data_IF_592270065827
#
_entry.id   IF_592270065827
#
_cell.length_a   1.000
_cell.length_b   1.000
_cell.length_c   1.000
_cell.angle_alpha   90.00
_cell.angle_beta   90.00
_cell.angle_gamma   90.00
#
_symmetry.space_group_name_H-M   'P 1'
#
loop_
_entity.id
_entity.type
_entity.pdbx_description
1 polymer ?
#
# COMPACT_ATOMS: atom_id res chain seq x y z
N UNK A 1 -13.67 25.47 -17.09
CA UNK A 1 -12.73 26.41 -16.29
C UNK A 1 -11.81 25.01 -15.72
N UNK A 2 -10.43 24.99 -15.91
CA UNK A 2 -9.03 24.35 -15.61
C UNK A 2 -8.86 23.97 -14.29
N UNK A 3 -8.86 21.90 -14.38
CA UNK A 3 -7.93 22.13 -13.31
C UNK A 3 -6.61 22.26 -13.23
N UNK A 4 -6.02 23.03 -11.92
CA UNK A 4 -4.64 23.22 -11.83
C UNK A 4 -3.78 22.21 -11.01
N UNK A 5 -3.11 21.50 -12.13
CA UNK A 5 -2.11 20.64 -11.82
C UNK A 5 -1.06 21.22 -11.55
N UNK A 6 -0.59 21.33 -10.45
CA UNK A 6 1.04 21.44 -10.13
C UNK A 6 1.58 19.41 -10.39
N UNK A 7 1.94 19.31 -10.95
CA UNK A 7 2.64 18.08 -11.41
C UNK A 7 4.96 18.70 -11.52
N UNK A 8 5.09 18.16 -10.46
CA UNK A 8 6.64 18.16 -10.12
C UNK A 8 7.15 16.55 -10.70
N UNK A 9 7.31 16.25 -12.48
CA UNK A 9 8.14 14.79 -12.18
C UNK A 9 9.72 14.95 -12.28
N UNK A 10 10.44 14.02 -11.88
CA UNK A 10 11.84 14.27 -12.06
C UNK A 10 12.29 12.90 -13.34
N UNK A 11 12.15 13.29 -14.70
CA UNK A 11 12.56 12.40 -15.70
C UNK A 11 13.76 10.67 -15.38
N UNK A 12 12.68 9.76 -15.54
CA UNK A 12 14.21 9.10 -15.62
C UNK A 12 13.01 7.57 -16.23
N UNK A 13 13.80 7.19 -17.08
CA UNK A 13 13.14 6.41 -18.29
C UNK A 13 11.88 6.26 -18.99
N UNK A 14 11.46 5.89 -20.57
CA UNK A 14 10.44 6.69 -21.50
C UNK A 14 9.34 5.32 -21.23
N UNK A 15 8.22 6.14 -20.68
CA UNK A 15 7.11 5.54 -21.08
C UNK A 15 6.11 6.67 -21.28
N UNK A 16 5.62 6.68 -22.34
CA UNK A 16 4.71 8.05 -22.95
C UNK A 16 3.64 7.94 -21.92
N UNK A 17 2.96 9.62 -21.51
CA UNK A 17 1.59 9.50 -20.71
C UNK A 17 0.82 9.80 -22.49
N UNK A 18 -0.07 8.75 -22.36
CA UNK A 18 -1.58 8.86 -23.44
C UNK A 18 -2.49 9.38 -22.62
N UNK A 19 -2.94 10.42 -23.14
CA UNK A 19 -4.02 11.18 -22.82
C UNK A 19 -5.02 10.55 -23.60
N UNK A 20 -6.28 9.51 -23.09
CA UNK A 20 -7.40 8.94 -24.03
C UNK A 20 -8.28 9.87 -23.91
N UNK A 21 -8.39 10.75 -24.71
CA UNK A 21 -9.56 11.26 -25.17
C UNK A 21 -11.29 10.39 -25.93
N UNK A 22 -11.92 10.80 -25.30
CA UNK A 22 -13.04 10.18 -26.03
C UNK A 22 -13.29 10.98 -27.57
N UNK A 23 -14.29 11.02 -28.46
CA UNK A 23 -13.94 11.29 -29.47
C UNK A 23 -14.86 12.67 -29.46
N UNK A 24 -13.81 13.26 -29.65
CA UNK A 24 -14.18 15.28 -29.91
C UNK A 24 -13.13 15.79 -30.75
N UNK A 25 -13.03 16.65 -32.05
CA UNK A 25 -12.49 17.19 -32.51
C UNK A 25 -10.88 17.59 -32.30
N UNK A 26 -10.43 17.87 -32.73
CA UNK A 26 -8.57 17.88 -32.45
C UNK A 26 -8.65 19.33 -32.94
N UNK A 27 -7.48 20.39 -32.31
CA UNK A 27 -6.60 21.39 -32.44
C UNK A 27 -5.81 21.59 -31.37
N UNK A 28 -4.72 21.23 -31.86
CA UNK A 28 -3.71 21.02 -31.12
C UNK A 28 -2.67 21.95 -30.22
N UNK A 29 -1.76 21.19 -29.86
CA UNK A 29 -0.10 22.50 -28.66
C UNK A 29 0.70 21.74 -28.51
N UNK A 30 1.60 22.46 -28.67
CA UNK A 30 3.25 22.05 -28.60
C UNK A 30 3.79 22.42 -27.04
N UNK A 31 4.60 21.40 -26.74
CA UNK A 31 5.01 21.47 -25.40
C UNK A 31 6.36 22.27 -25.23
N UNK A 32 6.88 23.45 -24.52
CA UNK A 32 7.79 23.78 -24.17
C UNK A 32 8.06 24.37 -22.89
N UNK A 33 8.84 24.01 -21.55
CA UNK A 33 9.47 24.05 -20.33
C UNK A 33 8.87 25.60 -19.25
N UNK A 34 7.64 25.78 -18.62
CA UNK A 34 7.48 26.81 -17.38
C UNK A 34 6.63 27.01 -17.89
N UNK A 35 5.05 27.01 -16.62
CA UNK A 35 4.43 27.94 -16.26
C UNK A 35 3.18 28.68 -17.51
N UNK A 36 1.86 27.67 -17.30
CA UNK A 36 1.00 28.60 -18.43
C UNK A 36 0.12 29.32 -17.43
N UNK A 37 0.57 31.05 -17.94
CA UNK A 37 -0.85 31.96 -17.66
C UNK A 37 -1.38 32.19 -19.42
N UNK A 38 -2.41 32.39 -19.22
CA UNK A 38 -3.51 32.29 -19.91
C UNK A 38 -3.90 33.68 -20.80
N UNK A 39 -3.71 34.37 -21.51
CA UNK A 39 -4.53 35.95 -22.11
C UNK A 39 -4.67 35.14 -23.56
N UNK A 40 -5.59 35.72 -23.98
CA UNK A 40 -6.16 35.88 -25.38
C UNK A 40 -5.59 36.59 -26.67
N UNK A 41 -5.61 36.05 -27.99
CA UNK A 41 -4.93 36.87 -29.08
C UNK A 41 -3.91 36.55 -29.99
N UNK A 42 -4.40 36.44 -30.94
CA UNK A 42 -3.40 36.58 -31.62
C UNK A 42 -2.24 35.79 -32.36
N UNK A 43 -2.40 35.60 -33.78
CA UNK A 43 -1.16 34.43 -34.97
C UNK A 43 0.12 35.65 -35.00
N UNK A 44 1.17 35.52 -35.73
CA UNK A 44 2.09 34.04 -36.26
C UNK A 44 3.09 33.61 -36.01
N UNK A 45 3.53 32.27 -36.35
CA UNK A 45 4.75 32.46 -36.95
C UNK A 45 6.30 32.00 -36.52
N UNK A 46 7.00 31.16 -36.74
CA UNK A 46 8.50 30.61 -37.01
C UNK A 46 8.65 29.46 -36.66
N UNK A 47 9.21 28.83 -37.98
CA UNK A 47 10.42 27.79 -38.79
C UNK A 47 10.86 26.78 -37.79
N UNK A 48 11.05 25.51 -38.65
CA UNK A 48 11.73 24.48 -38.01
C UNK A 48 13.35 25.15 -37.84
N UNK A 49 14.40 24.64 -37.24
CA UNK A 49 15.62 23.33 -38.06
C UNK A 49 15.86 22.40 -37.24
N UNK A 50 16.00 21.82 -38.36
CA UNK A 50 16.71 20.52 -39.01
C UNK A 50 17.11 19.65 -37.42
N UNK A 51 16.78 18.11 -38.08
CA UNK A 51 17.29 17.05 -36.88
C UNK A 51 18.77 16.67 -37.38
N UNK A 52 19.29 16.13 -36.58
CA UNK A 52 20.03 15.38 -37.05
C UNK A 52 19.64 13.93 -36.68
N UNK A 53 20.29 12.85 -37.67
CA UNK A 53 20.39 11.40 -37.47
C UNK A 53 21.60 10.81 -36.62
N UNK A 54 22.12 9.96 -36.46
CA UNK A 54 22.91 8.87 -36.55
C UNK A 54 23.88 9.09 -34.72
N UNK A 55 23.76 8.01 -34.30
CA UNK A 55 24.35 6.70 -33.88
C UNK A 55 24.63 6.08 -32.82
N UNK A 56 24.69 4.47 -33.67
CA UNK A 56 24.84 3.44 -32.41
C UNK A 56 25.64 3.14 -32.31
N UNK A 57 26.47 2.63 -30.91
CA UNK A 57 27.48 2.18 -30.86
C UNK A 57 27.09 1.45 -29.72
N UNK A 58 27.91 0.23 -29.51
CA UNK A 58 27.75 -1.13 -28.72
C UNK A 58 29.81 -0.80 -27.71
N UNK A 59 29.72 -0.47 -26.79
CA UNK A 59 31.58 -0.95 -26.15
C UNK A 59 31.24 -1.76 -25.54
N UNK A 60 32.35 -3.06 -25.77
CA UNK A 60 32.71 -4.26 -25.29
C UNK A 60 34.00 -3.35 -24.34
N UNK A 61 33.88 -4.12 -22.84
CA UNK A 61 35.18 -4.33 -22.16
C UNK A 61 35.87 -5.08 -22.41
N UNK A 62 37.25 -4.47 -22.72
CA UNK A 62 38.54 -5.65 -22.24
C UNK A 62 38.80 -5.67 -20.96
N UNK A 63 39.45 -6.97 -20.51
CA UNK A 63 40.29 -6.98 -19.73
C UNK A 63 41.90 -7.02 -19.67
N UNK A 64 42.02 -6.98 -17.94
CA UNK A 64 43.07 -6.67 -17.58
C UNK A 64 43.71 -8.12 -17.03
N UNK A 65 45.37 -8.21 -16.58
CA UNK A 65 45.90 -9.76 -16.34
C UNK A 65 46.49 -9.72 -15.46
N UNK A 66 46.91 -10.61 -15.05
CA UNK A 66 47.65 -11.50 -14.22
C UNK A 66 49.22 -11.24 -13.69
N UNK A 67 49.96 -11.09 -12.78
CA UNK A 67 51.21 -12.06 -12.15
C UNK A 67 51.11 -12.68 -11.18
N UNK A 68 51.23 -14.28 -10.48
CA UNK A 68 51.58 -14.47 -10.63
C UNK A 68 53.35 -14.84 -9.59
N UNK A 69 52.89 -16.04 -8.81
CA UNK A 69 54.10 -16.91 -7.73
C UNK A 69 54.18 -16.42 -6.18
N UNK A 70 54.42 -17.45 -5.53
CA UNK A 70 54.39 -18.89 -5.52
C UNK A 70 54.18 -19.53 -3.94
N UNK A 71 54.47 -20.92 -4.17
CA UNK A 71 54.16 -21.75 -3.24
C UNK A 71 54.92 -21.70 -1.32
N UNK A 72 53.95 -22.23 -0.51
CA UNK A 72 54.57 -23.41 0.62
C UNK A 72 54.14 -23.85 1.58
N UNK A 73 53.31 -25.44 1.50
CA UNK A 73 53.39 -26.29 2.74
C UNK A 73 53.96 -25.67 4.62
N UNK A 74 53.04 -26.07 5.05
CA UNK A 74 52.33 -27.36 5.78
C UNK A 74 53.24 -27.98 6.98
N UNK A 75 52.25 -28.16 7.97
CA UNK A 75 52.47 -28.99 9.16
C UNK A 75 53.30 -28.32 10.42
N UNK A 76 52.93 -28.72 11.65
CA UNK A 76 53.31 -28.92 13.07
C UNK A 76 54.56 -29.89 13.32
N UNK A 77 55.05 -30.22 14.87
CA UNK A 77 55.08 -29.42 15.63
C UNK A 77 56.75 -29.39 16.41
N UNK A 78 57.42 -29.04 17.27
CA UNK A 78 58.69 -29.47 17.65
C UNK A 78 59.33 -28.60 19.06
N UNK A 79 59.45 -29.78 19.68
CA UNK A 79 59.92 -29.24 21.19
C UNK A 79 61.07 -28.42 22.03
N UNK A 80 61.54 -28.01 22.79
CA UNK A 80 62.42 -27.53 24.05
C UNK A 80 63.57 -26.74 23.94
N UNK A 81 63.79 -25.59 24.55
CA UNK A 81 65.03 -25.36 25.02
C UNK A 81 64.80 -24.02 26.40
N UNK A 82 64.78 -24.65 27.65
CA UNK A 82 64.87 -23.52 28.80
C UNK A 82 66.38 -22.61 28.41
N UNK A 83 66.41 -21.68 28.98
CA UNK A 83 67.58 -21.36 30.28
C UNK A 83 66.73 -19.92 31.07
N UNK A 84 66.98 -20.28 32.71
CA UNK A 84 67.86 -19.88 33.56
C UNK A 84 67.02 -19.03 33.82
N UNK A 85 66.84 -18.44 35.79
CA UNK A 85 66.29 -17.51 36.79
C UNK A 85 67.04 -15.97 36.41
N UNK A 86 66.81 -15.23 36.21
CA UNK A 86 66.41 -13.62 37.40
C UNK A 86 65.46 -13.02 38.32
N UNK A 87 65.74 -12.69 39.41
CA UNK A 87 64.88 -12.51 40.32
C UNK A 87 64.14 -10.92 40.21
N UNK A 88 62.50 -11.39 40.16
CA UNK A 88 62.15 -10.07 40.08
C UNK A 88 61.31 -9.46 41.49
N UNK A 89 62.04 -8.63 41.31
CA UNK A 89 61.87 -7.39 42.51
C UNK A 89 60.11 -6.99 42.76
N UNK A 90 59.28 -6.80 43.59
CA UNK A 90 58.22 -6.91 44.30
C UNK A 90 57.37 -5.13 43.79
N UNK A 91 56.83 -4.86 43.17
CA UNK A 91 56.39 -3.28 43.20
C UNK A 91 55.04 -3.32 43.46
N UNK A 92 54.39 -2.18 44.28
CA UNK A 92 53.19 -2.69 44.90
C UNK A 92 52.18 -1.53 43.85
N UNK A 93 51.11 -2.76 43.23
CA UNK A 93 50.40 -2.64 42.49
C UNK A 93 48.68 -1.67 43.64
N UNK A 94 48.56 -0.85 42.97
CA UNK A 94 47.37 0.18 43.13
C UNK A 94 46.35 -0.71 42.66
N UNK A 95 44.77 -0.92 43.38
CA UNK A 95 43.85 -1.72 43.06
C UNK A 95 42.40 -0.51 42.66
N UNK A 96 42.49 -0.16 41.26
CA UNK A 96 41.66 0.70 41.09
C UNK A 96 39.82 0.37 41.24
N UNK A 97 39.29 0.03 41.86
CA UNK A 97 37.55 -0.05 42.27
C UNK A 97 37.00 0.83 41.10
N UNK A 98 36.55 0.29 40.06
CA UNK A 98 35.79 0.57 39.12
C UNK A 98 34.37 0.59 39.67
N UNK A 99 33.39 1.70 39.94
CA UNK A 99 32.12 1.42 40.57
C UNK A 99 31.26 0.94 39.12
N UNK A 100 30.94 -0.63 39.04
CA UNK A 100 30.05 -0.98 38.46
C UNK A 100 28.41 0.06 38.30
N UNK A 101 28.03 0.54 37.40
CA UNK A 101 27.28 1.31 37.85
C UNK A 101 25.48 0.32 36.99
N UNK A 102 25.32 -0.56 37.90
CA UNK A 102 23.99 -1.11 37.61
C UNK A 102 23.11 0.08 36.80
N UNK A 103 22.64 -0.04 35.81
CA UNK A 103 21.20 0.66 35.38
C UNK A 103 20.69 -0.77 35.09
N UNK A 104 19.68 -0.01 36.02
CA UNK A 104 18.61 -0.74 36.02
C UNK A 104 18.16 -0.43 34.39
N UNK A 105 17.67 -1.27 33.50
CA UNK A 105 17.01 -0.95 32.68
C UNK A 105 15.66 -1.09 33.10
N UNK A 106 15.23 0.30 33.07
CA UNK A 106 13.79 0.85 33.38
C UNK A 106 12.96 -0.02 32.34
N UNK A 107 12.12 -1.24 32.50
CA UNK A 107 11.30 -1.96 31.00
C UNK A 107 10.32 -0.83 31.21
N UNK A 108 10.18 0.34 30.09
CA UNK A 108 8.95 0.70 29.92
C UNK A 108 7.99 -0.10 29.00
N UNK A 109 7.32 -1.06 30.39
CA UNK A 109 5.90 -1.45 30.03
C UNK A 109 5.31 -1.25 29.32
N UNK A 110 5.43 -1.07 27.97
CA UNK A 110 3.99 -0.75 26.67
C UNK A 110 2.85 -1.16 27.48
N UNK A 111 1.72 -0.56 28.21
CA UNK A 111 0.85 -0.46 28.83
C UNK A 111 0.36 -1.36 27.94
N UNK A 112 -0.47 -2.53 27.16
CA UNK A 112 -0.71 -3.53 26.16
C UNK A 112 -2.07 -3.67 27.07
N UNK A 113 -3.15 -2.56 26.55
CA UNK A 113 -4.97 -2.52 26.61
C UNK A 113 -5.75 -4.47 26.56
N UNK A 114 -6.13 -4.37 26.95
CA UNK A 114 -7.48 -5.39 26.57
C UNK A 114 -7.46 -5.66 24.93
N UNK A 115 -7.18 -7.30 25.15
CA UNK A 115 -7.21 -7.85 23.73
C UNK A 115 -8.45 -8.69 23.92
N UNK A 116 -9.30 -8.27 22.49
CA UNK A 116 -10.63 -8.95 21.84
C UNK A 116 -10.49 -10.00 21.09
N UNK A 117 -9.88 -11.18 21.42
CA UNK A 117 -9.79 -12.22 20.33
C UNK A 117 -11.01 -12.66 19.71
N UNK A 118 -11.48 -12.70 18.91
CA UNK A 118 -12.96 -13.10 17.94
C UNK A 118 -13.72 -14.87 18.35
N UNK A 119 -12.16 -15.61 18.71
CA UNK A 119 -12.68 -16.83 19.25
C UNK A 119 -13.03 -16.80 20.60
N UNK A 120 -12.90 -15.85 21.22
CA UNK A 120 -13.49 -15.78 23.06
C UNK A 120 -14.69 -15.39 22.72
N UNK A 121 -15.20 -14.84 21.75
CA UNK A 121 -16.88 -14.34 21.49
C UNK A 121 -17.13 -15.30 20.44
N UNK A 122 -16.96 -16.38 19.95
CA UNK A 122 -17.66 -17.70 19.61
C UNK A 122 -16.97 -17.68 18.36
N UNK A 123 -15.77 -17.22 17.79
CA UNK A 123 -15.89 -17.29 16.18
C UNK A 123 -15.02 -18.49 16.00
N UNK A 124 -15.50 -19.92 15.16
CA UNK A 124 -15.27 -20.96 14.93
C UNK A 124 -14.06 -20.69 14.39
N UNK A 125 -13.98 -20.07 13.26
CA UNK A 125 -12.71 -20.00 12.24
C UNK A 125 -12.19 -21.41 11.13
N UNK A 126 -13.58 -22.09 10.57
CA UNK A 126 -13.42 -23.03 10.06
C UNK A 126 -13.51 -23.00 8.44
N UNK A 127 -14.43 -21.94 8.15
CA UNK A 127 -14.66 -20.94 6.85
C UNK A 127 -15.72 -21.83 6.44
N UNK A 128 -16.63 -22.02 7.12
CA UNK A 128 -17.64 -22.65 6.50
C UNK A 128 -18.84 -22.07 7.75
N UNK A 129 -18.91 -21.97 8.98
CA UNK A 129 -20.07 -21.19 9.86
C UNK A 129 -19.81 -19.57 9.66
N UNK A 130 -20.84 -18.85 9.52
CA UNK A 130 -20.75 -17.41 9.67
C UNK A 130 -20.37 -16.66 10.93
N UNK A 131 -19.23 -16.43 10.91
CA UNK A 131 -18.48 -15.56 12.31
C UNK A 131 -18.95 -14.20 12.41
N UNK A 132 -19.81 -13.73 11.29
CA UNK A 132 -20.01 -11.90 11.62
C UNK A 132 -20.44 -11.80 12.92
N UNK A 133 -21.21 -12.25 13.61
CA UNK A 133 -21.98 -12.23 15.16
C UNK A 133 -20.71 -12.14 16.37
N UNK A 134 -20.07 -12.45 16.13
CA UNK A 134 -18.52 -12.96 17.01
C UNK A 134 -17.43 -11.97 16.82
N UNK A 135 -17.62 -11.73 15.51
CA UNK A 135 -16.59 -10.32 14.84
C UNK A 135 -17.35 -9.28 15.38
N UNK A 136 -19.02 -9.21 15.59
CA UNK A 136 -19.68 -7.66 16.27
C UNK A 136 -18.97 -7.47 17.04
N UNK A 137 -19.53 -9.05 17.94
CA UNK A 137 -19.24 -8.68 19.42
C UNK A 137 -18.31 -8.68 19.86
N UNK A 138 -17.06 -9.19 19.58
CA UNK A 138 -15.63 -8.33 20.02
C UNK A 138 -15.21 -7.41 19.80
N UNK A 139 -15.68 -6.44 18.61
CA UNK A 139 -15.45 -5.32 17.79
C UNK A 139 -16.33 -4.19 18.83
N UNK A 140 -17.53 -4.29 19.11
CA UNK A 140 -18.67 -3.85 19.87
C UNK A 140 -17.84 -3.44 21.57
N UNK A 141 -17.27 -4.90 22.00
CA UNK A 141 -16.30 -4.75 23.45
C UNK A 141 -15.06 -4.08 23.44
N UNK A 142 -14.36 -4.02 22.45
CA UNK A 142 -13.27 -2.87 22.44
C UNK A 142 -13.78 -1.76 21.82
N UNK A 143 -14.83 -1.00 21.16
CA UNK A 143 -15.10 0.22 20.79
C UNK A 143 -15.90 0.61 21.86
N UNK A 144 -16.10 0.05 22.72
CA UNK A 144 -16.87 0.68 24.25
C UNK A 144 -16.07 0.60 25.23
N UNK A 145 -14.98 0.11 25.05
CA UNK A 145 -13.95 0.09 26.51
C UNK A 145 -13.09 1.51 26.54
N UNK A 146 -13.06 2.14 27.45
CA UNK A 146 -12.08 3.73 27.49
C UNK A 146 -11.09 3.26 28.25
N UNK A 147 -10.29 2.35 28.12
CA UNK A 147 -8.92 2.18 28.22
C UNK A 147 -8.36 2.32 27.19
N UNK A 148 -6.82 2.67 27.48
CA UNK A 148 -5.97 3.50 26.50
C UNK A 148 -6.00 3.23 25.45
N UNK A 149 -5.96 1.51 24.69
CA UNK A 149 -5.62 0.97 23.48
C UNK A 149 -6.39 -0.25 23.62
N UNK A 150 -7.51 -0.36 23.01
CA UNK A 150 -8.08 -1.36 22.69
C UNK A 150 -7.44 -2.39 21.76
N UNK A 151 -7.71 -3.46 21.33
CA UNK A 151 -6.82 -4.34 20.41
C UNK A 151 -8.05 -5.41 20.07
N UNK A 152 -8.64 -5.75 18.66
CA UNK A 152 -9.58 -6.71 18.09
C UNK A 152 -8.33 -7.82 17.15
N UNK A 153 -8.42 -8.68 17.92
CA UNK A 153 -7.43 -9.87 17.27
C UNK A 153 -8.38 -10.75 16.77
N UNK A 154 -8.05 -10.99 15.48
CA UNK A 154 -8.47 -12.56 14.62
C UNK A 154 -6.98 -13.50 14.62
N UNK A 155 -6.88 -14.52 15.31
CA UNK A 155 -5.58 -15.12 15.18
C UNK A 155 -5.38 -16.31 14.21
N UNK A 156 -4.35 -16.27 14.01
CA UNK A 156 -3.58 -17.13 13.06
C UNK A 156 -3.80 -18.52 13.20
N UNK A 157 -4.05 -18.69 11.70
CA UNK A 157 -4.24 -20.55 11.73
C UNK A 157 -5.67 -20.77 11.45
N UNK A 158 -6.35 -19.81 11.31
CA UNK A 158 -8.18 -19.89 11.52
C UNK A 158 -8.53 -18.66 10.20
N UNK A 159 -9.24 -19.67 9.64
CA UNK A 159 -10.69 -18.56 8.45
C UNK A 159 -11.51 -18.52 8.68
N UNK A 160 -11.79 -17.24 8.66
CA UNK A 160 -13.64 -16.84 9.45
C UNK A 160 -14.42 -16.49 8.01
N UNK A 161 -14.97 -17.30 7.74
CA UNK A 161 -16.45 -16.79 6.77
C UNK A 161 -17.15 -15.67 7.52
N UNK A 162 -17.34 -14.38 6.94
CA UNK A 162 -18.07 -13.50 7.70
C UNK A 162 -19.16 -12.82 6.35
N UNK A 163 -20.49 -12.89 6.16
CA UNK A 163 -21.39 -12.46 6.07
C UNK A 163 -20.86 -10.57 5.84
N UNK A 164 -21.23 -9.79 5.38
CA UNK A 164 -20.95 -8.47 4.79
C UNK A 164 -21.66 -7.75 6.15
N UNK A 165 -20.67 -6.78 6.77
CA UNK A 165 -20.37 -6.46 8.28
C UNK A 165 -19.73 -5.08 8.53
N UNK A 166 -20.53 -4.44 9.04
CA UNK A 166 -20.12 -3.30 9.39
C UNK A 166 -19.28 -2.42 10.68
N UNK A 167 -17.89 -2.16 11.00
CA UNK A 167 -17.08 -2.10 12.23
C UNK A 167 -16.95 -0.49 12.50
N UNK A 168 -18.68 0.18 13.08
CA UNK A 168 -18.82 1.92 13.40
C UNK A 168 -18.02 1.83 14.72
N UNK A 169 -17.75 3.19 14.68
CA UNK A 169 -17.33 3.85 15.44
C UNK A 169 -18.40 4.72 16.12
N UNK A 170 -18.58 6.21 16.57
CA UNK A 170 -17.03 6.16 17.82
C UNK A 170 -16.91 5.39 18.46
N UNK A 171 -15.68 5.32 18.85
CA UNK A 171 -14.82 4.44 19.77
C UNK A 171 -14.67 5.19 21.14
N UNK A 172 -14.82 4.53 22.41
CA UNK A 172 -14.11 5.68 23.73
C UNK A 172 -12.59 5.76 23.73
N UNK A 173 -11.83 5.01 22.79
CA UNK A 173 -10.30 4.63 22.53
C UNK A 173 -9.67 4.75 21.41
N UNK A 174 -8.48 5.21 21.02
CA UNK A 174 -8.13 4.72 19.67
C UNK A 174 -8.14 2.69 19.84
N UNK A 175 -8.78 2.51 18.55
CA UNK A 175 -9.16 0.35 18.20
C UNK A 175 -7.51 0.29 17.17
N UNK A 176 -7.18 -1.06 17.96
CA UNK A 176 -6.06 -1.61 17.22
C UNK A 176 -7.00 -2.99 16.47
N UNK A 177 -6.95 -3.41 15.18
CA UNK A 177 -7.23 -4.44 14.95
C UNK A 177 -6.04 -5.28 13.92
N UNK A 178 -5.56 -6.68 15.21
CA UNK A 178 -4.37 -7.08 14.44
C UNK A 178 -5.25 -8.80 13.60
N UNK A 179 -4.90 -9.02 12.52
CA UNK A 179 -5.54 -9.75 11.41
C UNK A 179 -4.38 -10.60 11.33
N UNK A 180 -4.53 -11.93 11.57
CA UNK A 180 -3.18 -12.86 11.69
C UNK A 180 -4.06 -13.87 10.76
N UNK A 181 -5.17 -14.22 11.10
CA UNK A 181 -6.22 -15.12 10.39
C UNK A 181 -6.48 -14.56 8.77
N UNK A 182 -7.16 -15.56 8.03
CA UNK A 182 -8.25 -15.38 7.14
C UNK A 182 -9.03 -14.73 7.23
N UNK A 183 -9.94 -13.63 6.70
CA UNK A 183 -11.20 -13.81 6.46
C UNK A 183 -11.78 -13.87 4.97
N UNK A 184 -12.68 -14.63 5.17
CA UNK A 184 -13.27 -15.06 3.56
C UNK A 184 -14.62 -14.73 3.55
N UNK A 185 -14.71 -14.05 2.29
CA UNK A 185 -16.13 -13.82 2.01
C UNK A 185 -17.26 -14.88 1.60
N UNK A 186 -18.80 -15.20 1.70
CA UNK A 186 -19.36 -15.93 0.87
C UNK A 186 -18.73 -16.25 -0.88
N UNK A 187 -18.65 -17.37 -0.72
CA UNK A 187 -18.87 -18.23 -2.21
C UNK A 187 -20.31 -18.45 -3.23
N UNK A 188 -20.95 -16.86 -2.82
CA UNK A 188 -22.56 -16.74 -3.55
C UNK A 188 -22.59 -15.54 -3.34
N UNK A 189 -23.57 -14.86 -4.72
CA UNK A 189 -24.00 -13.93 -4.50
C UNK A 189 -24.73 -12.85 -3.33
N UNK A 190 -24.93 -12.00 -2.77
CA UNK A 190 -25.71 -11.47 -2.02
C UNK A 190 -26.51 -10.28 -2.09
N UNK A 191 -27.64 -9.67 -1.50
CA UNK A 191 -28.37 -8.54 -1.77
C UNK A 191 -27.35 -7.60 -1.06
N UNK A 192 -26.75 -6.59 -2.41
CA UNK A 192 -26.14 -5.60 -2.02
C UNK A 192 -27.07 -4.23 -1.29
N UNK A 193 -27.24 -4.44 -0.10
CA UNK A 193 -27.81 -3.25 0.73
C UNK A 193 -26.94 -1.79 0.80
N UNK A 194 -25.41 -2.15 0.83
CA UNK A 194 -24.57 -1.01 0.35
C UNK A 194 -23.39 -1.18 -0.17
N UNK A 195 -23.53 -1.83 -0.66
CA UNK A 195 -22.44 -2.52 -2.28
C UNK A 195 -21.18 -2.30 -1.42
N UNK A 196 -21.14 -2.81 -0.30
CA UNK A 196 -19.50 -3.52 0.49
C UNK A 196 -19.59 -4.36 1.29
N UNK A 197 -18.33 -5.45 1.40
CA UNK A 197 -18.46 -6.11 1.95
C UNK A 197 -18.27 -6.03 3.58
N UNK A 198 -17.08 -5.41 3.97
CA UNK A 198 -16.25 -5.31 5.25
C UNK A 198 -15.94 -3.60 5.40
N UNK A 199 -16.47 -3.09 5.78
CA UNK A 199 -16.42 -1.51 6.18
C UNK A 199 -15.92 -0.87 7.63
N UNK A 200 -15.24 -0.01 7.77
CA UNK A 200 -14.54 0.57 9.22
C UNK A 200 -15.17 2.29 9.03
N UNK A 201 -15.80 2.37 9.61
CA UNK A 201 -17.02 3.76 9.77
C UNK A 201 -16.66 4.38 11.01
N UNK A 202 -16.32 5.73 10.67
CA UNK A 202 -16.13 6.73 11.67
C UNK A 202 -15.80 6.61 13.33
N UNK A 203 -14.30 6.28 12.52
CA UNK A 203 -13.69 5.75 14.01
C UNK A 203 -12.28 7.02 14.00
N UNK A 204 -12.18 7.53 14.76
CA UNK A 204 -10.94 8.28 15.10
C UNK A 204 -9.51 7.42 15.71
N UNK A 205 -8.21 7.17 15.00
CA UNK A 205 -7.44 6.55 15.30
C UNK A 205 -7.66 4.61 15.38
N UNK A 206 -7.64 4.66 14.29
CA UNK A 206 -7.79 3.17 13.53
C UNK A 206 -6.48 2.50 13.52
N UNK A 207 -6.12 1.51 14.09
CA UNK A 207 -4.90 0.59 13.68
C UNK A 207 -5.28 -0.70 12.99
N UNK A 208 -5.29 -1.33 11.81
CA UNK A 208 -5.20 -2.32 11.32
C UNK A 208 -3.80 -2.96 10.81
N UNK A 209 -3.43 -4.31 11.21
CA UNK A 209 -2.17 -4.39 10.88
C UNK A 209 -2.38 -6.16 10.94
N UNK A 210 -0.96 -7.09 10.94
CA UNK A 210 -1.43 -8.32 10.67
C UNK A 210 -0.76 -8.59 9.58
N UNK A 211 -0.21 -9.92 9.73
CA UNK A 211 0.05 -11.12 8.47
C UNK A 211 -1.05 -12.05 7.67
N UNK A 212 -2.48 -11.22 7.53
CA UNK A 212 -3.51 -12.05 7.66
C UNK A 212 -4.25 -12.09 5.87
N UNK A 213 -5.01 -12.36 5.45
CA UNK A 213 -5.95 -12.45 4.34
C UNK A 213 -7.08 -12.10 4.13
N UNK A 214 -7.41 -10.99 3.76
CA UNK A 214 -8.57 -10.57 3.05
C UNK A 214 -9.03 -11.24 1.82
N UNK A 215 -10.05 -12.54 1.97
CA UNK A 215 -10.30 -12.89 0.60
C UNK A 215 -11.76 -12.77 -0.01
N UNK A 216 -11.65 -11.98 -0.92
CA UNK A 216 -13.36 -11.54 -1.35
C UNK A 216 -13.95 -12.24 -2.33
N UNK A 217 -13.26 -13.16 -2.62
CA UNK A 217 -14.05 -14.96 -3.32
C UNK A 217 -14.78 -14.19 -4.97
N UNK A 218 -14.27 -13.10 -5.59
CA UNK A 218 -14.98 -12.31 -6.36
C UNK A 218 -15.21 -13.31 -7.85
N UNK A 219 -14.96 -14.30 -8.18
CA UNK A 219 -15.16 -14.95 -9.50
C UNK A 219 -16.34 -15.02 -9.26
N UNK A 220 -17.32 -15.33 -8.31
CA UNK A 220 -18.27 -15.29 -8.53
C UNK A 220 -19.36 -14.19 -9.44
N UNK A 221 -18.49 -12.99 -8.47
CA UNK A 221 -19.27 -11.84 -8.85
C UNK A 221 -18.80 -11.53 -10.42
N UNK A 222 -17.86 -11.79 -10.54
CA UNK A 222 -16.99 -11.56 -12.24
C UNK A 222 -18.02 -11.87 -12.62
N UNK A 223 -18.69 -13.32 -13.00
CA UNK A 223 -19.43 -13.81 -13.73
C UNK A 223 -20.60 -13.68 -13.74
N UNK A 224 -21.24 -13.71 -12.79
CA UNK A 224 -22.75 -12.57 -12.70
C UNK A 224 -22.57 -11.54 -13.21
N UNK A 225 -21.79 -10.82 -13.24
CA UNK A 225 -22.04 -9.25 -13.64
C UNK A 225 -21.70 -9.48 -15.47
N UNK A 226 -21.08 -10.74 -15.88
CA UNK A 226 -20.34 -11.05 -17.26
C UNK A 226 -21.48 -11.43 -18.18
N UNK A 227 -22.49 -12.26 -16.95
CA UNK A 227 -23.82 -12.46 -17.82
C UNK A 227 -24.73 -11.63 -17.36
N UNK A 228 -24.67 -10.45 -16.89
CA UNK A 228 -25.62 -9.62 -16.63
C UNK A 228 -26.81 -9.79 -15.70
N UNK A 229 -26.01 -11.00 -14.98
CA UNK A 229 -27.47 -11.62 -13.60
C UNK A 229 -27.28 -11.04 -12.45
N UNK A 230 -25.98 -9.88 -12.30
CA UNK A 230 -26.01 -8.66 -11.28
C UNK A 230 -25.51 -7.45 -12.20
N UNK A 231 -26.39 -6.39 -11.56
CA UNK A 231 -25.58 -4.98 -12.16
C UNK A 231 -24.12 -4.58 -11.43
N UNK A 232 -23.94 -4.86 -10.34
CA UNK A 232 -23.35 -4.31 -9.18
C UNK A 232 -22.56 -5.18 -8.58
N UNK A 233 -21.27 -5.47 -7.85
CA UNK A 233 -20.30 -6.41 -6.88
C UNK A 233 -20.19 -5.61 -5.95
N UNK A 234 -19.95 -6.00 -4.81
CA UNK A 234 -19.28 -4.97 -3.37
C UNK A 234 -17.78 -4.42 -3.39
N UNK A 235 -17.53 -3.14 -2.97
CA UNK A 235 -16.02 -3.15 -2.55
C UNK A 235 -15.90 -4.01 -1.43
N UNK A 236 -14.53 -4.77 -1.35
CA UNK A 236 -14.06 -6.15 -0.15
C UNK A 236 -14.07 -5.18 1.12
N UNK A 237 -13.22 -4.23 1.18
CA UNK A 237 -12.71 -3.66 2.30
C UNK A 237 -12.46 -2.08 2.10
N UNK A 238 -13.95 -1.74 3.22
CA UNK A 238 -14.16 -0.13 2.52
C UNK A 238 -13.53 0.49 4.02
N UNK A 239 -13.36 1.89 4.49
CA UNK A 239 -12.62 3.08 4.96
C UNK A 239 -12.89 4.47 5.20
N UNK A 240 -14.23 4.49 5.64
CA UNK A 240 -15.40 5.60 5.26
C UNK A 240 -15.15 6.69 6.66
N UNK A 241 -15.65 7.83 6.47
CA UNK A 241 -15.50 9.12 7.48
C UNK A 241 -14.34 8.81 8.75
N UNK A 242 -13.35 8.02 8.21
CA UNK A 242 -12.44 8.25 9.65
C UNK A 242 -11.00 8.95 9.27
N UNK A 243 -10.11 9.16 11.09
CA UNK A 243 -9.16 9.85 10.85
C UNK A 243 -7.95 9.16 11.73
N UNK A 244 -7.05 9.54 10.89
CA UNK A 244 -5.70 8.91 11.60
C UNK A 244 -5.76 7.44 11.49
N UNK A 245 -6.00 6.88 10.19
CA UNK A 245 -5.85 5.38 9.62
C UNK A 245 -4.51 4.83 9.81
N UNK A 246 -4.39 4.19 9.91
CA UNK A 246 -2.55 2.84 9.53
C UNK A 246 -3.86 1.72 9.06
N UNK A 247 -3.25 0.84 7.65
CA UNK A 247 -3.47 -0.26 7.24
C UNK A 247 -1.93 -1.05 6.89
N UNK A 248 -1.85 -1.96 7.76
CA UNK A 248 -0.20 -2.13 7.28
C UNK A 248 0.06 -4.14 6.99
N UNK A 249 0.33 -4.37 5.90
CA UNK A 249 0.83 -5.71 6.27
C UNK A 249 0.02 -6.83 5.63
N UNK A 250 -1.13 -6.49 5.58
CA UNK A 250 -2.21 -6.70 5.26
C UNK A 250 -2.08 -7.37 3.64
N UNK A 251 -2.46 -8.84 3.35
CA UNK A 251 -2.80 -9.22 1.92
C UNK A 251 -4.39 -9.07 1.20
N UNK A 252 -4.71 -8.67 0.38
CA UNK A 252 -6.01 -8.70 -0.26
C UNK A 252 -6.32 -9.57 -1.64
N UNK A 253 -7.10 -10.43 -1.21
CA UNK A 253 -6.92 -11.25 -2.71
C UNK A 253 -8.60 -11.51 -3.08
N UNK A 254 -8.57 -11.36 -4.68
CA UNK A 254 -9.73 -11.49 -5.34
C UNK A 254 -11.03 -11.17 -5.15
N UNK A 255 -10.98 -9.72 -4.83
CA UNK A 255 -11.80 -8.99 -4.67
C UNK A 255 -12.96 -8.47 -5.50
N UNK A 256 -14.56 -8.80 -5.07
CA UNK A 256 -15.46 -9.08 -5.80
C UNK A 256 -15.41 -7.62 -7.11
N UNK A 257 -14.97 -6.19 -6.70
CA UNK A 257 -14.81 -5.01 -7.46
C UNK A 257 -13.29 -4.44 -6.61
N UNK A 258 -13.55 -3.65 -6.35
CA UNK A 258 -12.86 -2.64 -5.64
C UNK A 258 -11.99 -3.60 -4.52
N UNK A 259 -10.08 -3.38 -3.97
CA UNK A 259 -9.97 -4.37 -2.42
C UNK A 259 -10.03 -3.56 -1.90
N UNK A 260 -9.56 -2.24 -1.98
CA UNK A 260 -9.39 -1.27 -0.41
C UNK A 260 -9.84 0.07 -0.80
N UNK A 261 -11.06 0.77 -0.56
CA UNK A 261 -11.77 1.88 -0.61
C UNK A 261 -11.35 2.95 0.61
N UNK A 262 -10.83 3.85 0.54
CA UNK A 262 -10.34 5.57 1.38
C UNK A 262 -11.51 6.01 1.08
N UNK A 263 -12.38 6.41 1.47
CA UNK A 263 -13.88 7.28 1.22
C UNK A 263 -13.52 8.66 2.45
N UNK A 264 -13.63 9.66 1.89
CA UNK A 264 -14.49 10.58 3.20
C UNK A 264 -13.29 10.91 4.63
N UNK A 265 -12.02 10.35 4.05
CA UNK A 265 -10.89 10.21 5.24
C UNK A 265 -9.61 11.20 5.62
N UNK A 266 -9.26 11.38 6.31
CA UNK A 266 -8.14 12.10 6.52
C UNK A 266 -7.08 11.68 7.35
N UNK A 267 -5.89 11.72 6.84
CA UNK A 267 -5.08 11.36 7.23
C UNK A 267 -4.77 9.49 7.26
N UNK A 268 -4.64 8.82 6.29
CA UNK A 268 -4.65 7.70 6.12
C UNK A 268 -2.90 7.17 5.46
N UNK A 269 -2.58 6.23 6.13
CA UNK A 269 -1.38 5.40 5.91
C UNK A 269 -1.51 3.98 5.85
N UNK A 270 -1.30 3.72 4.29
CA UNK A 270 -1.35 2.31 3.71
C UNK A 270 -0.10 2.17 3.40
N UNK A 271 0.65 0.84 4.11
CA UNK A 271 1.99 0.59 3.69
C UNK A 271 2.03 -1.23 4.24
N UNK A 272 3.14 -1.62 3.16
CA UNK A 272 3.84 -3.12 3.01
C UNK A 272 2.05 -4.09 2.90
N UNK A 273 1.24 -3.33 1.70
CA UNK A 273 -0.14 -4.52 1.15
C UNK A 273 0.82 -4.91 0.27
N UNK A 274 -0.35 -6.43 0.18
CA UNK A 274 0.10 -7.26 -0.75
C UNK A 274 -1.69 -7.27 -1.62
N UNK A 275 -2.00 -6.69 -3.11
CA UNK A 275 -3.21 -7.12 -3.59
C UNK A 275 -3.01 -7.54 -4.45
N UNK A 276 -3.81 -8.52 -5.05
CA UNK A 276 -3.97 -9.52 -5.99
C UNK A 276 -5.30 -10.01 -6.90
N UNK A 277 -5.39 -9.63 -7.68
CA UNK A 277 -6.90 -10.76 -8.65
C UNK A 277 -5.92 -10.74 -10.65
N UNK A 278 -6.45 -11.71 -10.53
CA UNK A 278 -6.49 -12.25 -12.05
C UNK A 278 -6.27 -10.62 -12.89
N UNK A 279 -5.55 -10.79 -14.30
CA UNK A 279 -5.36 -9.65 -14.84
C UNK A 279 -6.65 -9.40 -15.70
N UNK A 280 -7.49 -10.03 -15.59
CA UNK A 280 -8.93 -9.85 -16.45
C UNK A 280 -9.44 -9.79 -15.37
N UNK A 281 -9.65 -9.79 -14.17
CA UNK A 281 -10.87 -9.49 -13.57
C UNK A 281 -11.44 -8.10 -13.62
N UNK A 282 -13.09 -7.94 -13.50
CA UNK A 282 -13.51 -6.67 -13.92
C UNK A 282 -13.34 -5.65 -12.78
N UNK A 283 -13.04 -4.56 -13.12
CA UNK A 283 -13.00 -3.43 -11.87
C UNK A 283 -12.88 -3.32 -10.55
N UNK A 284 -11.49 -4.43 -10.73
CA UNK A 284 -10.57 -4.95 -8.92
C UNK A 284 -9.52 -3.90 -8.67
N UNK A 285 -10.17 -2.47 -9.00
CA UNK A 285 -9.01 -1.67 -8.07
C UNK A 285 -8.02 -2.11 -7.20
N UNK A 286 -6.78 -2.04 -7.04
CA UNK A 286 -6.24 -2.03 -6.05
C UNK A 286 -6.72 -1.37 -4.44
N UNK A 287 -6.04 0.14 -4.42
CA UNK A 287 -6.81 0.89 -4.19
C UNK A 287 -7.40 1.77 -4.53
N UNK A 288 -8.58 2.22 -3.78
CA UNK A 288 -9.24 3.37 -4.54
C UNK A 288 -9.10 4.48 -3.32
N UNK A 289 -8.97 5.79 -3.78
CA UNK A 289 -9.02 6.64 -2.46
C UNK A 289 -9.72 8.07 -3.68
N UNK A 290 -11.57 8.05 -2.83
CA UNK A 290 -12.06 9.22 -2.91
C UNK A 290 -12.30 10.21 -1.68
N UNK A 291 -12.62 11.85 -2.20
CA UNK A 291 -13.23 12.79 -0.87
C UNK A 291 -12.22 12.58 0.09
N UNK A 292 -11.04 11.91 0.01
CA UNK A 292 -9.99 12.00 0.82
C UNK A 292 -8.78 13.14 0.82
N UNK A 293 -8.11 13.48 2.65
CA UNK A 293 -6.98 14.00 2.09
C UNK A 293 -5.73 13.59 2.88
N UNK A 294 -4.40 13.61 2.63
CA UNK A 294 -3.66 12.95 3.32
C UNK A 294 -3.09 11.78 3.44
N UNK A 295 -3.47 11.38 2.63
CA UNK A 295 -3.39 9.53 1.92
C UNK A 295 -2.00 9.36 1.94
N UNK A 296 -1.03 8.35 2.16
CA UNK A 296 0.26 8.13 2.24
C UNK A 296 0.05 6.45 1.51
N UNK A 297 0.75 6.18 0.65
CA UNK A 297 0.21 4.75 0.24
C UNK A 297 1.74 4.05 -0.27
N UNK A 298 2.05 3.52 0.74
CA UNK A 298 3.56 3.16 0.17
C UNK A 298 4.43 1.36 0.41
N UNK A 299 4.99 1.00 -0.03
CA UNK A 299 6.00 -0.02 -0.55
C UNK A 299 4.79 -0.99 -0.45
N UNK A 300 4.26 -1.59 -1.21
CA UNK A 300 3.26 -2.08 -1.65
C UNK A 300 3.01 -2.91 -2.81
N UNK A 301 2.76 -4.30 -3.38
CA UNK A 301 2.67 -4.51 -4.24
C UNK A 301 1.32 -5.06 -4.88
N UNK A 302 0.57 -4.58 -6.00
CA UNK A 302 -0.37 -4.40 -6.22
C UNK A 302 -0.61 -5.12 -7.85
N UNK A 303 -1.19 -6.13 -7.93
CA UNK A 303 -1.46 -6.72 -9.29
C UNK A 303 -2.83 -6.70 -9.14
N UNK A 304 -3.50 -6.50 -10.45
CA UNK A 304 -5.87 -6.79 -10.76
C UNK A 304 -6.11 -6.62 -11.57
N UNK A 305 -7.18 -6.44 -12.12
CA UNK A 305 -7.48 -6.51 -13.54
C UNK A 305 -7.55 -5.01 -13.80
N UNK A 306 -7.58 -3.88 -13.27
CA UNK A 306 -8.08 -2.78 -13.48
C UNK A 306 -6.98 -1.78 -12.83
N UNK A 307 -7.41 -0.66 -12.47
CA UNK A 307 -5.91 0.42 -11.84
C UNK A 307 -5.37 0.35 -10.57
N UNK A 308 -4.03 0.24 -9.97
CA UNK A 308 -3.67 -0.53 -9.26
C UNK A 308 -3.67 0.48 -8.30
N UNK A 309 -4.14 2.23 -8.18
CA UNK A 309 -4.31 2.41 -7.15
C UNK A 309 -5.49 4.04 -8.35
N UNK A 310 -6.38 3.78 -8.18
CA UNK A 310 -7.24 4.89 -8.69
C UNK A 310 -8.26 5.80 -7.49
N UNK A 311 -7.84 7.17 -8.46
CA UNK A 311 -8.27 8.44 -7.59
C UNK A 311 -9.15 9.64 -7.79
N UNK A 312 -10.34 9.39 -7.33
CA UNK A 312 -11.10 9.96 -7.45
C UNK A 312 -11.71 11.54 -6.78
N UNK A 313 -12.73 12.17 -6.86
CA UNK A 313 -13.21 13.49 -6.60
C UNK A 313 -12.92 13.97 -5.55
N UNK A 314 -12.59 15.35 -4.70
CA UNK A 314 -12.51 15.36 -4.22
C UNK A 314 -11.21 14.97 -3.11
N UNK A 315 -10.19 14.73 -3.58
CA UNK A 315 -8.93 14.09 -3.07
C UNK A 315 -8.15 15.13 -3.09
N UNK A 316 -7.26 15.18 -2.10
CA UNK A 316 -6.07 16.11 -1.74
C UNK A 316 -4.99 15.53 -1.09
N UNK A 317 -3.64 16.30 -1.47
CA UNK A 317 -2.18 15.86 -0.93
C UNK A 317 -2.44 14.43 -0.67
N UNK A 318 -2.01 13.55 -2.07
CA UNK A 318 -1.76 12.41 -1.89
C UNK A 318 -0.17 11.86 -1.81
N UNK A 319 0.16 11.08 -1.44
CA UNK A 319 1.80 10.33 -1.41
C UNK A 319 1.57 8.94 -2.12
N UNK A 320 2.41 8.60 -3.67
CA UNK A 320 2.29 7.28 -3.71
C UNK A 320 3.75 7.28 -3.81
N UNK A 321 4.51 5.80 -2.81
CA UNK A 321 5.79 6.09 -3.47
C UNK A 321 5.87 4.30 -2.89
N UNK A 322 7.08 3.55 -3.54
CA UNK A 322 7.29 2.56 -3.82
C UNK A 322 6.50 1.61 -3.92
N UNK A 323 5.55 1.48 -5.08
CA UNK A 323 4.44 0.61 -5.27
C UNK A 323 5.59 -0.16 -6.52
N UNK A 324 4.93 -1.36 -6.37
CA UNK A 324 5.25 -2.43 -7.59
C UNK A 324 3.85 -2.73 -7.72
N UNK A 325 3.71 -2.43 -9.47
CA UNK A 325 2.26 -2.41 -9.84
C UNK A 325 2.38 -3.07 -11.36
N UNK A 326 1.35 -4.21 -10.81
CA UNK A 326 1.27 -4.79 -12.47
C UNK A 326 1.03 -6.51 -11.78
N UNK A 327 -0.28 -6.68 -12.61
CA UNK A 327 -0.47 -6.38 -13.95
C UNK A 327 -1.53 -5.25 -13.59
N UNK A 328 -2.38 -4.78 -14.56
CA UNK A 328 -3.61 -3.91 -14.11
C UNK A 328 -3.29 -2.51 -15.16
N UNK A 329 -3.83 -1.55 -14.85
CA UNK A 329 -4.32 -0.03 -15.53
C UNK A 329 -3.28 0.86 -15.24
N UNK A 330 -2.24 0.51 -14.20
CA UNK A 330 -1.23 1.78 -13.63
C UNK A 330 -1.93 2.92 -12.52
N UNK A 331 -1.54 3.76 -12.35
CA UNK A 331 -1.75 4.77 -11.27
C UNK A 331 -3.01 5.59 -12.27
N UNK A 332 -4.20 5.37 -11.29
CA UNK A 332 -5.12 6.31 -12.39
C UNK A 332 -5.85 7.47 -11.67
N UNK A 333 -6.12 9.17 -12.24
CA UNK A 333 -6.81 9.88 -11.75
C UNK A 333 -8.03 9.76 -12.56
N UNK A 334 -9.31 9.14 -11.94
CA UNK A 334 -10.48 9.81 -12.26
C UNK A 334 -10.79 7.91 -12.77
N UNK A 335 -12.29 8.04 -13.16
CA UNK A 335 -12.64 9.12 -14.41
C UNK A 335 -13.49 10.31 -13.43
N UNK A 336 -13.09 11.67 -13.53
CA UNK A 336 -13.95 12.88 -13.24
C UNK A 336 -14.83 13.57 -14.23
N UNK A 337 -15.28 14.13 -13.73
CA UNK A 337 -16.64 15.00 -14.33
C UNK A 337 -17.69 14.56 -15.13
N UNK A 338 -17.88 13.37 -14.77
CA UNK A 338 -19.34 12.74 -14.83
C UNK A 338 -20.67 13.44 -15.51
N UNK A 339 -21.23 13.39 -16.46
CA UNK A 339 -22.43 14.38 -16.21
C UNK A 339 -22.23 15.79 -16.58
N UNK A 340 -21.19 16.64 -16.64
CA UNK A 340 -20.70 17.29 -16.44
C UNK A 340 -20.77 18.65 -14.89
N UNK A 341 -20.18 17.28 -14.61
CA UNK A 341 -19.97 17.44 -12.42
C UNK A 341 -18.44 18.18 -12.72
N UNK A 342 -18.50 18.94 -11.67
CA UNK A 342 -17.53 19.50 -11.32
C UNK A 342 -16.19 18.57 -10.18
N UNK A 343 -15.10 18.70 -10.99
CA UNK A 343 -14.38 17.36 -9.50
C UNK A 343 -13.17 18.37 -9.98
N UNK A 344 -12.18 18.03 -8.78
CA UNK A 344 -11.27 18.30 -8.00
C UNK A 344 -10.25 17.15 -7.56
N UNK A 345 -8.97 17.53 -7.91
CA UNK A 345 -8.08 16.42 -7.67
C UNK A 345 -7.02 16.89 -7.60
N UNK A 346 -6.18 17.22 -5.87
CA UNK A 346 -4.75 18.28 -6.00
C UNK A 346 -4.02 17.26 -5.63
N UNK A 347 -2.33 17.84 -5.73
CA UNK A 347 -1.34 17.61 -4.91
C UNK A 347 -1.08 15.69 -4.88
N UNK A 348 -1.12 15.39 -5.79
CA UNK A 348 -0.66 14.14 -6.21
C UNK A 348 0.15 14.13 -6.49
N UNK A 349 1.20 13.19 -5.53
CA UNK A 349 2.70 12.74 -5.47
C UNK A 349 2.80 11.33 -5.91
N UNK A 350 3.66 11.01 -6.91
CA UNK A 350 3.91 9.77 -7.38
C UNK A 350 5.13 9.20 -7.60
N UNK A 351 5.95 8.35 -6.95
CA UNK A 351 7.51 8.36 -7.03
C UNK A 351 8.11 6.90 -7.06
N UNK A 352 9.00 6.33 -7.18
CA UNK A 352 9.89 5.64 -7.07
C UNK A 352 8.86 4.55 -7.43
N UNK A 353 7.98 3.89 -8.34
CA UNK A 353 7.19 3.13 -9.04
C UNK A 353 7.48 2.23 -9.49
N UNK A 354 7.32 1.20 -9.57
CA UNK A 354 8.15 0.34 -10.42
C UNK A 354 6.40 -0.54 -11.62
N UNK A 355 6.27 -0.40 -12.68
CA UNK A 355 5.04 -0.98 -13.44
C UNK A 355 5.35 -2.30 -14.63
N UNK A 356 4.34 -3.36 -14.18
CA UNK A 356 5.02 -4.49 -15.12
C UNK A 356 3.92 -4.73 -15.41
N UNK A 357 3.45 -4.95 -16.68
CA UNK A 357 2.38 -5.59 -17.65
C UNK A 357 1.17 -4.69 -17.28
N UNK A 358 1.23 -3.62 -16.73
CA UNK A 358 0.00 -2.98 -16.96
C UNK A 358 -0.20 -2.08 -18.57
N UNK A 359 -1.47 -1.98 -18.84
CA UNK A 359 -1.69 -1.00 -20.08
C UNK A 359 -1.04 0.22 -19.62
N UNK A 360 -0.74 1.03 -18.26
CA UNK A 360 -0.16 2.30 -18.68
C UNK A 360 0.78 2.25 -17.04
N UNK A 361 1.57 3.29 -16.96
CA UNK A 361 2.27 3.69 -15.82
C UNK A 361 1.22 4.70 -14.83
N UNK A 362 1.31 5.76 -15.69
CA UNK A 362 0.22 6.93 -14.67
C UNK A 362 -1.06 7.09 -15.81
N UNK A 363 -2.36 7.47 -15.68
CA UNK A 363 -3.18 7.91 -16.59
C UNK A 363 -4.26 9.00 -16.11
N UNK A 364 -5.30 9.79 -16.61
CA UNK A 364 -5.87 10.78 -16.18
C UNK A 364 -6.88 10.65 -17.00
N UNK A 365 -8.28 10.44 -16.53
CA UNK A 365 -9.79 10.28 -16.78
C UNK A 365 -10.02 11.10 -16.38
N UNK A 366 -10.84 11.72 -17.73
CA UNK A 366 -12.36 12.78 -17.51
C UNK A 366 -13.55 12.51 -18.51
N UNK A 367 -14.66 12.97 -18.03
CA UNK A 367 -15.43 12.79 -19.13
C UNK A 367 -15.48 13.96 -20.64
#
# INVERSE_FOLDING_TARGET
MAALLHLQWKRWGAAPIEEQRGPAEARGARVVHGRCLWSAGWRPQCTEPAAPTVNREISLWPSSPIPSGEDHTGSTPGNQIYPSRGPFRASKGVAYVFPVLVFASLAIGVLSGPTYNVAGYGAKGDGRMDDTLAFMAAWNAACTDSKARTSVLVPAGKTFLLSAVSFKGPCKSSIHVQIDGTILAPNKTWILKKGVWIDFMFIKGLTINGSGVIDGQGAIWWHCRAQKQCARAPVAFYIGSCTHVRLTGLSFKNSPMMHVCIHNTVGANLTKLNISAPADSPNTDGVHIERSQEVQITHSTIGTGDDCISIGNGTYNINISRIDCGPGHGISIGSLGRDGSIAQVEQIHVSSCNFYNTTNGARIKTW
#
